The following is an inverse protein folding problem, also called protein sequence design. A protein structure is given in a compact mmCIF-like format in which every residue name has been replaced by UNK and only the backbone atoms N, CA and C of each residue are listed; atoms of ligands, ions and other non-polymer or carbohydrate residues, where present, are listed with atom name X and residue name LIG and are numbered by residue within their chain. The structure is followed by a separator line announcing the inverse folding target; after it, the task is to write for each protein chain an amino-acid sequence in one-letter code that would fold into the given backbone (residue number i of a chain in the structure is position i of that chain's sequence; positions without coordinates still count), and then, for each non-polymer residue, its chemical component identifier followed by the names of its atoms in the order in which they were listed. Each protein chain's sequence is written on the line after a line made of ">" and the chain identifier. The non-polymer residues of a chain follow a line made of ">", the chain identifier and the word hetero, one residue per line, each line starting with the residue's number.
data_IF_591874132267
#
_entry.id   IF_591874132267
#
_cell.length_a   1.000
_cell.length_b   1.000
_cell.length_c   1.000
_cell.angle_alpha   90.00
_cell.angle_beta   90.00
_cell.angle_gamma   90.00
#
_symmetry.space_group_name_H-M   'P 1'
#
loop_
_entity.id
_entity.type
_entity.pdbx_description
1 polymer ?
#
# COMPACT_ATOMS: atom_id res chain seq x y z
N UNK A 1 34.65 -1.73 -4.69
CA UNK A 1 34.66 -3.35 -4.08
C UNK A 1 34.80 -2.62 -2.56
N UNK A 2 34.78 -3.77 -1.82
CA UNK A 2 34.57 -3.70 -0.28
C UNK A 2 34.11 -2.51 0.53
N UNK A 3 32.83 -2.08 -0.57
CA UNK A 3 32.62 -1.06 0.12
C UNK A 3 32.70 0.22 -0.76
N UNK A 4 33.49 0.81 -1.18
CA UNK A 4 34.05 1.75 -1.70
C UNK A 4 33.31 2.25 -2.78
N UNK A 5 33.17 3.73 -2.85
CA UNK A 5 32.49 4.39 -4.01
C UNK A 5 33.85 4.49 -5.34
N UNK A 6 33.32 4.00 -6.45
CA UNK A 6 33.70 3.55 -7.49
C UNK A 6 33.45 4.35 -8.47
N UNK A 7 32.34 4.51 -8.51
CA UNK A 7 32.08 6.04 -9.85
C UNK A 7 30.75 6.45 -9.27
N UNK A 8 30.19 7.85 -9.87
CA UNK A 8 28.68 8.60 -9.65
C UNK A 8 28.46 8.77 -10.97
N UNK A 9 27.50 9.30 -11.48
CA UNK A 9 27.12 9.39 -13.04
C UNK A 9 25.58 9.65 -12.62
N UNK A 10 25.22 10.72 -13.86
CA UNK A 10 23.94 11.24 -13.99
C UNK A 10 23.17 10.83 -15.36
N UNK A 11 21.99 10.62 -15.50
CA UNK A 11 21.00 9.65 -16.65
C UNK A 11 19.78 10.30 -16.74
N UNK A 12 19.76 10.56 -17.81
CA UNK A 12 18.45 10.53 -18.14
C UNK A 12 16.92 9.43 -17.88
N UNK A 13 16.18 9.59 -16.59
CA UNK A 13 15.03 8.72 -16.45
C UNK A 13 14.67 8.23 -17.87
N UNK A 14 14.99 7.22 -18.35
CA UNK A 14 14.13 6.65 -19.63
C UNK A 14 15.41 5.65 -20.43
N UNK A 15 14.33 4.85 -21.35
CA UNK A 15 15.92 3.77 -21.85
C UNK A 15 17.26 3.75 -22.08
N UNK A 16 16.95 5.31 -22.52
CA UNK A 16 18.19 5.59 -23.77
C UNK A 16 19.31 5.59 -22.08
N UNK A 17 19.20 5.96 -21.41
CA UNK A 17 19.78 6.44 -20.04
C UNK A 17 20.09 5.64 -19.49
N UNK A 18 18.97 4.32 -19.29
CA UNK A 18 19.44 2.96 -18.75
C UNK A 18 20.58 2.55 -19.32
N UNK A 19 20.57 2.02 -20.44
CA UNK A 19 22.03 2.04 -21.54
C UNK A 19 22.97 2.58 -21.40
N UNK A 20 23.02 4.18 -21.19
CA UNK A 20 24.28 4.66 -20.93
C UNK A 20 24.73 4.42 -19.13
N UNK A 21 23.71 4.14 -18.10
CA UNK A 21 24.30 3.90 -16.90
C UNK A 21 25.06 2.32 -17.07
N UNK A 22 24.22 1.88 -17.77
CA UNK A 22 24.70 0.27 -17.65
C UNK A 22 25.93 0.09 -18.51
N UNK A 23 26.46 0.66 -19.61
CA UNK A 23 27.51 1.04 -20.45
C UNK A 23 28.82 1.78 -19.09
N UNK A 24 28.37 2.98 -18.61
CA UNK A 24 29.30 3.32 -17.91
C UNK A 24 29.78 2.55 -16.44
N UNK A 25 29.13 1.36 -15.90
CA UNK A 25 28.72 0.54 -14.94
C UNK A 25 30.37 -0.76 -15.70
N UNK A 26 29.77 -0.73 -16.79
CA UNK A 26 30.63 -1.81 -17.46
C UNK A 26 32.50 -1.62 -17.46
N UNK A 27 32.11 -0.45 -18.28
CA UNK A 27 33.47 0.67 -18.10
C UNK A 27 33.94 0.24 -16.97
N UNK A 28 33.16 0.45 -15.34
CA UNK A 28 34.10 0.48 -14.30
C UNK A 28 34.38 -1.06 -13.85
N UNK A 29 34.09 -2.19 -14.87
CA UNK A 29 34.20 -3.10 -14.29
C UNK A 29 32.82 -3.78 -13.79
N UNK A 30 31.91 -3.27 -13.65
CA UNK A 30 30.93 -4.07 -13.20
C UNK A 30 30.38 -5.42 -13.97
N UNK A 31 30.15 -6.17 -13.59
CA UNK A 31 29.53 -7.18 -14.52
C UNK A 31 27.94 -7.58 -13.98
N UNK A 32 26.86 -7.53 -15.33
CA UNK A 32 25.47 -7.67 -14.88
C UNK A 32 24.92 -8.88 -13.65
N UNK A 33 25.54 -9.69 -14.00
CA UNK A 33 25.66 -10.73 -13.22
C UNK A 33 25.45 -11.10 -12.16
N UNK A 34 26.82 -10.27 -11.81
CA UNK A 34 26.66 -9.67 -9.83
C UNK A 34 26.09 -8.55 -9.53
N UNK A 35 25.37 -7.64 -10.30
CA UNK A 35 24.96 -6.42 -10.41
C UNK A 35 23.85 -6.56 -9.16
N UNK A 36 23.47 -5.59 -7.89
CA UNK A 36 22.27 -5.06 -7.87
C UNK A 36 22.42 -4.12 -7.85
N UNK A 37 20.61 -3.52 -8.45
CA UNK A 37 20.13 -2.61 -8.60
C UNK A 37 19.56 -1.39 -7.30
N UNK A 38 19.75 -0.80 -6.30
CA UNK A 38 18.91 -0.61 -5.50
C UNK A 38 18.70 0.81 -5.68
N UNK A 39 17.28 1.42 -5.78
CA UNK A 39 16.82 2.59 -5.97
C UNK A 39 15.47 2.71 -4.77
N UNK A 40 15.67 4.04 -4.30
CA UNK A 40 14.51 4.73 -3.57
C UNK A 40 13.11 4.49 -4.28
N UNK A 41 11.62 3.37 -3.76
CA UNK A 41 10.61 3.71 -3.90
C UNK A 41 9.71 5.10 -4.09
N UNK A 42 9.80 5.54 -5.48
CA UNK A 42 9.40 6.56 -5.68
C UNK A 42 8.21 6.53 -6.72
N UNK A 43 7.28 5.89 -6.58
CA UNK A 43 6.00 5.58 -7.15
C UNK A 43 6.24 5.33 -8.70
N UNK A 44 5.77 6.13 -9.49
CA UNK A 44 5.34 5.82 -10.99
C UNK A 44 6.90 6.30 -11.62
N UNK A 45 7.28 7.35 -11.19
CA UNK A 45 8.62 7.38 -12.00
C UNK A 45 9.75 6.09 -11.76
N UNK A 46 9.78 5.49 -11.23
CA UNK A 46 10.84 4.14 -11.08
C UNK A 46 9.85 3.31 -12.03
N UNK A 47 8.63 3.21 -12.38
CA UNK A 47 8.45 2.34 -13.25
C UNK A 47 9.04 1.84 -14.34
N UNK A 48 9.47 2.64 -15.29
CA UNK A 48 10.32 2.47 -16.52
C UNK A 48 11.70 2.12 -16.27
N UNK A 49 12.27 2.31 -15.27
CA UNK A 49 13.02 1.59 -14.44
C UNK A 49 13.24 0.20 -14.19
N UNK A 50 12.26 -0.05 -13.38
CA UNK A 50 11.94 -0.93 -12.79
C UNK A 50 11.78 -2.35 -14.16
N UNK A 51 10.53 -1.86 -15.26
CA UNK A 51 10.39 -2.65 -16.33
C UNK A 51 11.64 -2.84 -17.02
N UNK A 52 12.17 -1.97 -17.32
CA UNK A 52 13.42 -2.06 -17.78
C UNK A 52 14.87 -3.48 -17.50
N UNK A 53 14.55 -3.18 -16.19
CA UNK A 53 15.66 -4.10 -15.25
C UNK A 53 14.87 -5.69 -15.14
N UNK A 54 13.54 -5.82 -15.10
CA UNK A 54 13.33 -7.05 -15.05
C UNK A 54 12.95 -7.58 -16.46
N UNK A 55 13.38 -6.84 -17.58
CA UNK A 55 13.31 -7.80 -19.14
C UNK A 55 15.00 -7.85 -19.49
N UNK A 56 15.73 -7.10 -18.94
CA UNK A 56 17.29 -7.40 -19.38
C UNK A 56 17.60 -8.75 -17.93
N UNK A 57 17.17 -8.70 -17.32
CA UNK A 57 17.05 -9.70 -15.91
C UNK A 57 18.12 -9.90 -15.14
N UNK A 58 18.23 -8.25 -14.47
CA UNK A 58 19.20 -7.36 -13.80
C UNK A 58 18.43 -7.79 -12.33
N UNK A 59 19.22 -8.04 -11.00
CA UNK A 59 18.43 -8.43 -9.69
C UNK A 59 18.19 -6.69 -9.75
N UNK A 60 17.34 -6.60 -8.82
CA UNK A 60 16.74 -5.00 -8.45
C UNK A 60 16.08 -5.23 -7.03
N UNK A 61 15.75 -3.96 -6.30
CA UNK A 61 15.39 -3.73 -4.87
C UNK A 61 15.37 -2.27 -5.15
N UNK A 62 13.46 -2.16 -4.69
CA UNK A 62 13.04 -0.89 -4.88
C UNK A 62 12.70 -0.65 -3.31
N UNK A 63 13.65 0.16 -2.58
CA UNK A 63 13.29 0.67 -0.91
C UNK A 63 12.37 1.50 -0.48
N UNK A 64 11.36 1.48 0.52
CA UNK A 64 11.38 2.44 1.19
C UNK A 64 12.12 3.59 1.87
N UNK A 65 12.05 4.85 1.39
CA UNK A 65 13.02 6.45 1.52
C UNK A 65 12.85 6.25 3.34
N UNK A 66 12.09 5.95 4.17
CA UNK A 66 12.19 5.75 5.30
C UNK A 66 13.06 4.53 5.82
N UNK A 67 13.11 3.43 5.36
CA UNK A 67 13.73 2.50 5.47
C UNK A 67 15.37 2.88 5.19
N UNK A 68 15.56 3.30 4.35
CA UNK A 68 17.41 3.50 4.10
C UNK A 68 17.76 4.87 4.93
N UNK A 69 16.33 5.56 5.07
CA UNK A 69 17.10 7.20 6.12
C UNK A 69 17.13 6.47 7.96
N UNK A 70 16.44 5.43 8.17
CA UNK A 70 16.55 5.21 9.25
C UNK A 70 18.13 4.13 9.71
N UNK A 71 18.26 3.45 8.74
CA UNK A 71 19.15 2.47 8.56
C UNK A 71 20.73 2.86 8.63
N UNK A 72 20.58 4.11 8.26
CA UNK A 72 22.12 4.76 7.84
C UNK A 72 22.24 5.68 9.24
N UNK A 73 21.21 5.93 10.33
CA UNK A 73 21.53 6.93 11.35
C UNK A 73 21.44 8.61 10.95
N UNK A 74 21.70 9.04 11.80
CA UNK A 74 21.48 10.74 11.18
C UNK A 74 22.52 11.44 10.29
N UNK A 75 22.25 11.70 9.45
CA UNK A 75 23.38 12.33 7.98
C UNK A 75 22.56 13.42 7.71
N UNK A 76 23.80 14.32 8.04
CA UNK A 76 23.36 15.81 7.22
C UNK A 76 23.61 15.81 5.43
N UNK A 77 23.06 16.90 5.09
CA UNK A 77 23.19 17.16 3.33
C UNK A 77 21.75 16.77 2.88
N UNK A 78 21.21 17.25 2.06
CA UNK A 78 19.78 16.94 1.02
C UNK A 78 20.07 17.07 -0.47
N UNK A 79 20.84 16.63 -0.89
CA UNK A 79 20.68 16.33 -2.85
C UNK A 79 20.85 15.14 -3.84
N UNK A 80 20.20 15.04 -4.54
CA UNK A 80 20.11 14.43 -5.45
C UNK A 80 21.66 13.05 -5.14
N UNK A 81 22.98 13.65 -5.15
CA UNK A 81 24.18 12.66 -5.29
C UNK A 81 24.05 12.30 -3.26
N UNK A 82 23.98 13.00 -2.70
CA UNK A 82 24.24 12.39 -1.68
C UNK A 82 22.68 11.29 -1.12
N UNK A 83 21.75 11.52 -2.00
CA UNK A 83 20.62 10.38 -1.85
C UNK A 83 20.68 9.03 -2.42
N UNK A 84 21.67 9.09 -3.28
CA UNK A 84 22.12 8.13 -4.73
C UNK A 84 23.33 7.55 -3.80
N UNK A 85 24.00 8.24 -2.96
CA UNK A 85 25.40 7.63 -1.98
C UNK A 85 24.85 6.24 -0.61
N UNK A 86 23.66 7.26 -0.02
CA UNK A 86 22.96 6.74 0.65
C UNK A 86 22.37 5.40 0.48
N UNK A 87 21.63 5.40 -0.84
CA UNK A 87 21.21 4.18 -1.52
C UNK A 87 22.20 3.25 -2.16
N UNK A 88 23.01 3.49 -2.11
CA UNK A 88 24.67 2.67 -2.32
C UNK A 88 24.58 1.85 -1.04
N UNK A 89 25.16 2.47 -0.04
CA UNK A 89 25.89 2.63 0.76
C UNK A 89 24.86 1.40 1.99
N UNK A 90 23.29 1.57 1.67
CA UNK A 90 22.17 0.95 2.25
C UNK A 90 22.07 -0.53 1.87
N UNK A 91 22.49 -0.70 0.17
CA UNK A 91 22.45 -1.64 -0.78
C UNK A 91 23.68 -2.51 -0.07
N UNK A 92 24.83 -2.17 0.18
CA UNK A 92 25.62 -2.64 0.41
C UNK A 92 26.13 -3.40 1.62
N UNK A 93 25.63 -2.18 3.10
CA UNK A 93 25.13 -3.25 3.86
C UNK A 93 24.04 -4.26 4.15
N UNK A 94 23.54 -4.13 3.52
CA UNK A 94 21.73 -4.72 3.34
C UNK A 94 22.13 -6.09 2.29
N UNK A 95 23.41 -5.95 2.04
CA UNK A 95 22.98 -6.86 0.52
C UNK A 95 22.94 -8.94 0.67
N UNK A 96 23.47 -9.07 1.84
CA UNK A 96 22.89 -10.47 2.21
C UNK A 96 21.22 -10.73 2.32
N UNK A 97 20.73 -9.40 3.41
CA UNK A 97 19.58 -9.50 3.59
C UNK A 97 18.33 -9.13 2.51
N UNK A 98 18.75 -8.15 1.74
CA UNK A 98 18.00 -7.01 0.50
C UNK A 98 16.70 -8.29 0.00
N UNK A 99 15.55 -7.56 0.34
CA UNK A 99 15.08 -8.27 -0.64
C UNK A 99 14.44 -8.03 -1.78
N UNK A 100 14.57 -8.72 -3.06
CA UNK A 100 14.35 -8.80 -4.24
C UNK A 100 13.35 -7.76 -4.53
N UNK A 101 13.30 -6.79 -5.49
CA UNK A 101 11.71 -6.67 -6.05
C UNK A 101 11.78 -7.66 -7.18
N UNK A 102 10.62 -7.65 -7.79
CA UNK A 102 9.34 -7.94 -8.82
C UNK A 102 8.65 -7.29 -9.31
N UNK A 103 8.75 -6.96 -10.86
CA UNK A 103 7.76 -6.37 -11.49
C UNK A 103 6.47 -7.31 -11.50
N UNK A 104 5.85 -5.96 -10.99
CA UNK A 104 4.14 -6.36 -11.27
C UNK A 104 3.52 -6.91 -12.15
N UNK A 105 2.43 -7.61 -12.44
CA UNK A 105 2.34 -8.23 -13.75
C UNK A 105 1.22 -6.87 -14.02
N UNK A 106 1.32 -7.18 -15.62
CA UNK A 106 0.34 -6.10 -15.99
C UNK A 106 -1.60 -5.53 -15.64
N UNK A 107 -1.83 -6.66 -15.32
CA UNK A 107 -2.98 -6.57 -14.18
C UNK A 107 -2.67 -6.16 -12.88
N UNK A 108 -1.75 -6.36 -12.28
CA UNK A 108 -2.06 -5.43 -11.03
C UNK A 108 -1.53 -3.97 -11.19
N UNK A 109 -0.37 -3.56 -12.23
CA UNK A 109 -0.34 -2.52 -12.47
C UNK A 109 -1.81 -1.55 -13.42
N UNK A 110 -2.06 -2.35 -14.05
CA UNK A 110 -3.72 -1.48 -14.58
C UNK A 110 -4.49 -1.32 -13.09
N UNK A 111 -4.77 -2.28 -12.23
CA UNK A 111 -5.58 -2.18 -11.29
C UNK A 111 -4.89 -1.20 -10.43
N UNK A 112 -3.47 -1.04 -10.17
CA UNK A 112 -2.97 0.23 -9.13
C UNK A 112 -3.44 1.41 -10.20
N UNK A 113 -3.48 1.87 -11.53
CA UNK A 113 -3.86 2.97 -12.46
C UNK A 113 -5.15 3.45 -11.72
N UNK A 114 -6.02 2.13 -11.87
CA UNK A 114 -7.75 2.58 -11.59
C UNK A 114 -7.90 2.85 -10.29
N UNK A 115 -7.64 2.52 -9.34
CA UNK A 115 -7.66 2.47 -7.80
C UNK A 115 -7.04 4.06 -7.65
N UNK A 116 -6.03 4.62 -8.39
CA UNK A 116 -5.41 6.04 -8.21
C UNK A 116 -6.89 6.93 -8.93
N UNK A 117 -7.35 6.54 -10.17
CA UNK A 117 -8.04 7.26 -10.92
C UNK A 117 -9.64 7.42 -9.77
N UNK A 118 -9.56 5.84 -9.43
CA UNK A 118 -10.90 6.30 -8.55
C UNK A 118 -10.84 6.66 -7.63
N UNK A 119 -9.90 7.25 -6.39
CA UNK A 119 -9.24 8.01 -5.24
C UNK A 119 -9.90 9.40 -5.64
N UNK A 120 -9.06 9.61 -6.89
CA UNK A 120 -9.48 11.29 -6.88
C UNK A 120 -10.84 11.74 -7.55
N UNK A 121 -11.53 10.91 -8.46
CA UNK A 121 -12.88 10.66 -8.41
C UNK A 121 -13.93 10.74 -7.26
N UNK A 122 -13.46 10.13 -6.44
CA UNK A 122 -14.00 10.23 -5.29
C UNK A 122 -13.91 11.19 -3.85
N UNK A 123 -12.67 11.52 -3.67
CA UNK A 123 -12.19 12.67 -3.18
C UNK A 123 -12.94 13.74 -3.41
N UNK A 124 -12.72 14.25 -4.75
CA UNK A 124 -13.34 15.54 -5.79
C UNK A 124 -14.72 15.26 -5.65
N UNK A 125 -15.15 14.60 -5.40
CA UNK A 125 -17.54 13.80 -5.07
C UNK A 125 -17.50 14.40 -3.98
N UNK A 126 -16.68 13.80 -3.43
CA UNK A 126 -16.81 14.08 -1.88
C UNK A 126 -16.80 15.82 -1.15
N UNK A 127 -15.54 16.35 -1.69
CA UNK A 127 -15.48 17.45 -1.54
C UNK A 127 -16.62 18.90 -2.31
N UNK A 128 -17.46 18.33 -3.91
CA UNK A 128 -18.56 18.95 -3.87
C UNK A 128 -19.40 18.57 -3.40
N UNK A 129 -20.17 17.35 -3.00
CA UNK A 129 -20.93 17.31 -2.09
C UNK A 129 -21.11 17.83 -0.65
N UNK A 130 -19.85 18.12 0.11
CA UNK A 130 -19.44 18.79 0.87
C UNK A 130 -20.58 20.48 0.92
N UNK A 131 -19.94 20.83 -0.29
CA UNK A 131 -19.87 22.26 -0.79
C UNK A 131 -21.64 22.09 -1.01
N UNK A 132 -21.99 21.62 -1.77
CA UNK A 132 -23.46 21.24 -1.62
C UNK A 132 -24.28 21.45 -0.41
N UNK A 133 -24.16 20.78 0.58
CA UNK A 133 -24.46 20.74 1.96
C UNK A 133 -24.26 22.35 2.26
N UNK A 134 -23.06 23.01 2.75
CA UNK A 134 -22.46 24.18 2.85
C UNK A 134 -23.27 25.49 2.25
N UNK A 135 -23.21 25.15 0.77
CA UNK A 135 -23.81 26.43 0.10
C UNK A 135 -25.30 26.50 -0.52
N UNK A 136 -25.99 25.54 -0.14
CA UNK A 136 -27.45 24.85 -0.94
C UNK A 136 -28.36 26.30 -0.51
N UNK A 137 -28.23 27.33 0.17
CA UNK A 137 -29.01 28.29 0.89
C UNK A 137 -28.77 29.58 0.06
N UNK A 138 -27.61 29.94 -0.59
CA UNK A 138 -26.88 30.49 -0.83
C UNK A 138 -26.51 30.47 -2.70
N UNK A 139 -26.81 29.43 -3.09
CA UNK A 139 -25.98 29.25 -4.64
C UNK A 139 -27.20 29.61 -5.45
N UNK A 140 -27.37 30.10 -6.75
CA UNK A 140 -27.99 30.24 -7.41
C UNK A 140 -28.27 28.72 -7.92
N UNK A 141 -29.73 28.62 -8.70
CA UNK A 141 -29.79 27.33 -9.47
C UNK A 141 -29.11 26.94 -10.11
N UNK A 142 -28.66 27.50 -10.98
CA UNK A 142 -27.59 27.36 -12.42
C UNK A 142 -26.44 26.86 -12.11
N UNK A 143 -26.06 27.44 -10.35
CA UNK A 143 -24.74 27.08 -9.90
C UNK A 143 -24.85 25.63 -9.55
N UNK A 144 -25.98 25.21 -8.85
CA UNK A 144 -26.25 23.92 -8.09
C UNK A 144 -26.15 23.28 -9.35
N UNK A 145 -27.33 23.40 -10.64
CA UNK A 145 -27.40 22.11 -11.66
C UNK A 145 -25.68 21.60 -12.35
N UNK A 146 -24.90 23.24 -12.62
CA UNK A 146 -23.95 22.61 -12.69
C UNK A 146 -23.06 21.74 -11.84
N UNK A 147 -23.49 21.84 -10.41
CA UNK A 147 -22.41 20.87 -9.74
C UNK A 147 -23.16 19.79 -9.39
N UNK A 148 -24.21 19.48 -9.75
CA UNK A 148 -25.10 18.36 -9.73
C UNK A 148 -24.83 17.20 -10.97
N UNK A 149 -24.43 17.55 -12.05
CA UNK A 149 -24.23 17.26 -13.12
C UNK A 149 -22.56 16.96 -13.05
N UNK A 150 -21.95 17.72 -12.42
CA UNK A 150 -20.56 17.03 -11.80
C UNK A 150 -20.43 16.28 -11.27
N UNK A 151 -21.11 16.10 -10.22
CA UNK A 151 -21.27 15.17 -9.09
C UNK A 151 -21.68 13.98 -9.50
N UNK A 152 -22.86 13.69 -10.31
CA UNK A 152 -23.67 13.29 -11.33
C UNK A 152 -22.23 12.30 -12.30
N UNK A 153 -21.50 13.13 -13.27
CA UNK A 153 -20.37 12.25 -14.13
C UNK A 153 -19.64 11.73 -13.19
N UNK A 154 -18.98 12.46 -12.04
CA UNK A 154 -18.31 11.68 -11.31
C UNK A 154 -18.22 10.13 -10.79
N UNK A 155 -19.96 10.45 -10.64
CA UNK A 155 -20.48 9.27 -9.38
C UNK A 155 -20.66 7.73 -11.12
N UNK A 156 -20.65 8.13 -12.03
CA UNK A 156 -20.84 7.53 -13.81
C UNK A 156 -19.39 6.90 -13.46
N UNK A 157 -18.14 7.80 -13.41
CA UNK A 157 -17.23 7.27 -13.81
C UNK A 157 -17.02 6.46 -12.72
N UNK A 158 -16.99 6.66 -11.44
CA UNK A 158 -16.32 5.75 -10.50
C UNK A 158 -16.89 4.30 -10.51
N UNK A 159 -18.46 4.43 -10.82
CA UNK A 159 -18.93 3.10 -11.37
C UNK A 159 -18.22 2.41 -12.59
N UNK A 160 -18.28 3.20 -13.88
CA UNK A 160 -17.12 2.58 -14.97
C UNK A 160 -15.66 1.95 -14.41
N UNK A 161 -14.95 2.69 -13.72
CA UNK A 161 -13.78 2.23 -13.18
C UNK A 161 -13.72 0.79 -12.12
N UNK A 162 -14.87 0.78 -11.70
CA UNK A 162 -14.91 -0.39 -10.97
C UNK A 162 -15.37 -1.57 -11.65
N UNK A 163 -16.22 -1.20 -12.49
CA UNK A 163 -16.29 -2.28 -13.82
C UNK A 163 -14.95 -2.59 -14.64
N UNK A 164 -14.29 -1.65 -15.04
CA UNK A 164 -13.33 -2.48 -15.35
C UNK A 164 -11.72 -2.79 -14.28
N UNK A 165 -12.12 -2.88 -13.16
CA UNK A 165 -11.27 -3.36 -11.96
C UNK A 165 -11.94 -5.00 -12.76
N UNK A 166 -13.12 -5.10 -12.34
CA UNK A 166 -13.30 -6.54 -12.53
C UNK A 166 -13.45 -7.10 -13.85
N UNK A 167 -13.40 -6.57 -15.07
CA UNK A 167 -12.90 -7.20 -16.06
C UNK A 167 -11.78 -7.22 -15.90
N UNK A 168 -10.38 -6.94 -15.49
CA UNK A 168 -9.10 -7.16 -15.34
C UNK A 168 -9.40 -8.20 -14.47
N UNK A 169 -9.73 -8.25 -13.39
CA UNK A 169 -9.63 -9.26 -12.34
C UNK A 169 -10.41 -10.71 -12.82
N UNK A 170 -11.09 -10.56 -13.54
CA UNK A 170 -11.82 -11.93 -14.41
C UNK A 170 -10.94 -12.64 -15.12
N UNK A 171 -10.15 -11.72 -15.93
CA UNK A 171 -9.58 -11.73 -17.18
C UNK A 171 -8.02 -12.55 -16.53
N UNK A 172 -7.39 -12.83 -15.21
CA UNK A 172 -6.02 -12.97 -14.55
C UNK A 172 -6.46 -14.30 -13.61
N UNK A 173 -6.19 -15.36 -14.10
CA UNK A 173 -6.63 -16.29 -12.79
C UNK A 173 -6.59 -16.20 -11.96
N UNK A 174 -5.59 -15.90 -11.55
CA UNK A 174 -4.52 -15.87 -10.25
C UNK A 174 -5.60 -14.82 -9.48
N UNK A 175 -5.02 -13.35 -10.16
CA UNK A 175 -5.90 -12.51 -9.41
C UNK A 175 -7.25 -13.11 -9.04
N UNK A 176 -7.87 -13.53 -10.10
CA UNK A 176 -9.41 -13.67 -9.87
C UNK A 176 -9.56 -15.00 -8.48
N UNK A 177 -8.87 -15.95 -8.43
CA UNK A 177 -9.17 -16.79 -7.40
C UNK A 177 -8.78 -16.62 -5.99
N UNK A 178 -7.56 -14.64 -6.16
CA UNK A 178 -7.30 -14.54 -4.76
C UNK A 178 -8.58 -13.58 -4.29
N UNK A 179 -9.09 -13.36 -5.13
CA UNK A 179 -10.14 -11.75 -5.28
C UNK A 179 -11.10 -12.41 -4.43
N UNK A 180 -11.84 -13.91 -4.95
CA UNK A 180 -13.19 -14.77 -4.45
C UNK A 180 -12.55 -15.05 -2.76
N UNK A 181 -11.43 -15.52 -3.16
CA UNK A 181 -10.66 -15.96 -1.64
C UNK A 181 -11.10 -14.82 -0.84
N UNK A 182 -10.73 -13.60 -0.59
CA UNK A 182 -10.71 -12.36 0.50
C UNK A 182 -12.09 -11.87 0.12
N UNK A 183 -12.95 -12.03 -0.76
CA UNK A 183 -14.25 -11.29 -0.42
C UNK A 183 -15.09 -12.04 0.07
N UNK A 184 -15.06 -13.62 -0.09
CA UNK A 184 -15.43 -14.54 1.45
C UNK A 184 -15.31 -13.83 2.53
N UNK A 185 -14.74 -13.01 3.43
CA UNK A 185 -14.55 -12.22 4.22
C UNK A 185 -15.40 -11.13 4.54
N UNK A 186 -16.76 -11.49 5.29
CA UNK A 186 -17.40 -10.42 5.55
C UNK A 186 -17.24 -9.32 5.74
N UNK A 187 -17.42 -8.69 5.16
CA UNK A 187 -17.26 -6.35 5.12
C UNK A 187 -15.78 -6.44 4.30
N UNK A 188 -15.24 -6.81 3.44
CA UNK A 188 -14.32 -6.69 2.58
C UNK A 188 -14.93 -7.19 0.55
N UNK A 189 -15.62 -5.74 0.49
CA UNK A 189 -15.93 -5.97 -0.99
C UNK A 189 -14.84 -5.33 -2.67
N UNK A 190 -15.14 -5.28 -3.02
CA UNK A 190 -14.34 -4.67 -4.02
C UNK A 190 -13.05 -3.61 -4.03
N UNK A 191 -13.28 -2.75 -3.54
CA UNK A 191 -12.12 -1.83 -2.86
C UNK A 191 -10.91 -2.24 -2.47
N UNK A 192 -11.56 -3.04 -1.50
CA UNK A 192 -10.72 -3.47 -0.29
C UNK A 192 -9.83 -4.13 -0.73
N UNK A 193 -10.58 -5.63 -1.60
CA UNK A 193 -9.86 -6.64 -2.03
C UNK A 193 -9.09 -6.31 -3.59
N UNK A 194 -9.25 -5.16 -4.44
CA UNK A 194 -8.35 -4.99 -5.15
C UNK A 194 -7.08 -3.76 -4.93
N UNK A 195 -7.46 -2.73 -3.91
CA UNK A 195 -6.52 -2.51 -2.80
C UNK A 195 -5.21 -3.74 -2.29
N UNK A 196 -5.48 -4.70 -1.39
CA UNK A 196 -5.20 -5.93 -0.82
C UNK A 196 -4.28 -6.52 -1.84
N UNK A 197 -4.83 -6.62 -2.99
CA UNK A 197 -3.65 -7.19 -4.09
C UNK A 197 -3.03 -6.38 -4.70
N UNK A 198 -3.54 -4.89 -4.88
CA UNK A 198 -2.54 -4.64 -5.92
C UNK A 198 -1.03 -4.12 -4.05
N UNK A 199 -0.90 -3.78 -3.19
CA UNK A 199 -0.28 -3.16 -2.36
C UNK A 199 0.37 -4.61 -1.75
N UNK A 200 -0.16 -5.67 -2.02
CA UNK A 200 0.57 -6.72 -1.51
C UNK A 200 1.53 -7.74 -3.24
N UNK A 201 0.69 -7.06 -3.73
CA UNK A 201 1.53 -8.13 -5.33
C UNK A 201 0.85 -9.37 -5.33
N UNK A 202 -0.63 -9.32 -5.26
CA UNK A 202 -0.89 -10.85 -5.25
C UNK A 202 -0.75 -11.72 -3.81
N UNK A 203 -0.44 -10.81 -2.67
CA UNK A 203 -0.12 -11.23 -1.39
C UNK A 203 1.72 -11.89 -1.85
N UNK A 204 2.13 -11.75 -2.74
CA UNK A 204 3.55 -12.36 -2.64
C UNK A 204 4.69 -11.23 -1.80
N UNK A 205 4.48 -10.21 -1.80
CA UNK A 205 5.27 -9.05 -0.87
C UNK A 205 5.24 -9.01 0.42
N UNK A 206 4.30 -9.71 1.16
CA UNK A 206 4.36 -9.66 3.02
C UNK A 206 4.36 -11.53 2.92
N UNK A 207 4.60 -12.00 3.65
CA UNK A 207 5.27 -13.63 4.19
C UNK A 207 3.80 -13.30 5.29
N UNK A 208 4.02 -12.45 6.10
CA UNK A 208 2.67 -12.77 7.68
C UNK A 208 2.27 -11.58 7.02
N UNK A 209 0.73 -12.29 7.76
CA UNK A 209 -0.62 -10.55 7.94
C UNK A 209 -0.24 -9.38 9.05
N UNK A 210 1.06 -9.80 9.63
CA UNK A 210 1.67 -9.06 11.15
C UNK A 210 2.42 -7.76 9.91
N UNK A 211 3.02 -8.41 8.99
CA UNK A 211 3.81 -7.28 8.18
C UNK A 211 3.21 -6.89 7.65
N UNK A 212 2.04 -7.17 6.63
CA UNK A 212 1.27 -6.21 6.22
C UNK A 212 0.21 -5.43 7.01
N UNK A 213 0.12 -5.79 8.26
CA UNK A 213 -0.89 -4.83 9.16
C UNK A 213 0.11 -4.00 9.74
N UNK A 214 1.62 -3.92 9.58
CA UNK A 214 2.65 -2.98 9.76
C UNK A 214 2.46 -1.87 9.07
N UNK A 215 2.31 -2.41 7.25
CA UNK A 215 2.56 -1.55 6.46
C UNK A 215 1.39 -0.64 6.71
N UNK A 216 0.27 -1.28 6.62
CA UNK A 216 -1.55 -0.09 6.88
C UNK A 216 -1.16 0.41 8.26
N UNK A 217 -0.10 0.23 9.33
CA UNK A 217 -0.54 1.21 10.46
C UNK A 217 -1.55 0.76 11.59
N UNK A 218 -1.65 -0.36 11.48
CA UNK A 218 -2.35 -1.05 12.03
C UNK A 218 -2.39 -2.31 13.22
N UNK A 219 -0.70 -2.53 13.05
CA UNK A 219 -0.41 -2.95 13.81
C UNK A 219 0.14 -2.71 15.20
N UNK A 220 -0.29 -2.60 16.19
CA UNK A 220 -0.15 -2.43 17.72
C UNK A 220 1.71 -2.64 17.80
N UNK A 221 2.24 -2.16 18.34
CA UNK A 221 3.80 -1.73 19.10
C UNK A 221 3.84 -1.61 20.30
N UNK A 222 4.24 -2.39 21.44
CA UNK A 222 4.61 -2.31 22.85
C UNK A 222 5.94 -1.10 22.65
N UNK A 223 5.57 -0.21 23.95
CA UNK A 223 6.51 0.75 24.02
C UNK A 223 6.91 0.38 25.49
N UNK A 224 7.79 -0.74 25.73
CA UNK A 224 8.45 -0.89 26.58
C UNK A 224 9.99 -0.30 26.75
N UNK A 225 10.81 -0.02 27.72
CA UNK A 225 12.20 0.41 28.06
C UNK A 225 12.82 -0.22 29.44
N UNK A 226 13.30 -1.28 29.11
CA UNK A 226 13.56 -1.60 31.15
C UNK A 226 12.25 -2.30 31.59
N UNK A 227 12.65 -2.36 33.07
CA UNK A 227 11.20 -2.25 33.92
C UNK A 227 10.24 -1.03 34.41
N UNK A 228 11.61 -0.11 34.53
CA UNK A 228 10.54 1.27 34.89
C UNK A 228 9.58 2.41 33.92
N UNK A 229 9.43 1.67 32.06
CA UNK A 229 8.47 2.61 31.51
C UNK A 229 7.94 1.64 30.82
N UNK A 230 6.59 1.53 30.79
CA UNK A 230 5.66 0.75 30.71
C UNK A 230 4.59 1.59 30.29
N UNK A 231 5.42 2.14 28.68
CA UNK A 231 4.51 2.60 27.87
C UNK A 231 2.81 2.69 27.04
N UNK A 232 1.90 2.93 26.98
CA UNK A 232 1.00 2.56 26.06
C UNK A 232 1.26 1.71 25.19
N UNK A 233 0.60 0.74 24.59
CA UNK A 233 0.83 -0.16 23.51
C UNK A 233 -0.13 1.57 21.84
N UNK A 234 0.64 1.30 20.88
CA UNK A 234 0.37 2.32 20.06
C UNK A 234 0.82 1.59 18.35
N UNK A 235 -0.27 1.80 17.76
CA UNK A 235 0.29 1.89 16.22
C UNK A 235 1.05 2.76 15.71
N UNK A 236 1.88 2.50 14.71
CA UNK A 236 2.67 3.15 13.89
C UNK A 236 2.10 4.15 13.43
N UNK A 237 2.78 5.92 13.20
CA UNK A 237 1.87 6.82 12.46
C UNK A 237 2.89 6.71 10.77
N UNK A 238 3.84 5.66 10.95
CA UNK A 238 4.81 5.84 9.27
C UNK A 238 3.63 4.79 8.45
N UNK A 239 2.68 3.99 8.57
CA UNK A 239 2.43 3.07 8.23
C UNK A 239 1.08 3.95 6.78
N UNK A 240 0.48 3.52 5.75
CA UNK A 240 -0.25 3.60 4.91
C UNK A 240 -1.55 4.32 5.41
N UNK A 241 -1.40 5.35 5.63
CA UNK A 241 -3.01 6.06 5.79
C UNK A 241 -4.12 5.97 4.73
N UNK A 242 -3.64 5.48 3.72
CA UNK A 242 -4.91 5.32 2.68
C UNK A 242 -5.90 3.45 2.98
N UNK A 243 -4.59 2.75 3.01
CA UNK A 243 -4.96 1.32 3.48
C UNK A 243 -5.97 1.37 4.89
N UNK A 244 -5.34 2.18 5.83
CA UNK A 244 -5.91 2.36 7.10
C UNK A 244 -7.26 3.05 6.97
N UNK A 245 -7.71 3.68 6.06
CA UNK A 245 -8.59 4.14 6.29
C UNK A 245 -10.05 3.13 5.29
N UNK A 246 -9.17 2.78 4.20
CA UNK A 246 -9.97 1.54 3.67
C UNK A 246 -10.23 0.99 4.48
N UNK A 247 -9.41 -0.07 5.44
CA UNK A 247 -9.53 -1.30 6.20
C UNK A 247 -11.07 -0.44 7.47
N UNK A 248 -11.07 1.01 7.55
CA UNK A 248 -11.81 1.22 8.41
C UNK A 248 -13.45 1.29 8.04
N UNK A 249 -13.28 1.37 6.93
CA UNK A 249 -14.86 0.88 6.33
C UNK A 249 -14.93 -0.63 6.10
N UNK A 250 -14.19 -1.29 5.80
CA UNK A 250 -13.96 -2.57 5.80
C UNK A 250 -14.47 -3.17 7.54
N UNK A 251 -13.97 -2.68 8.10
CA UNK A 251 -14.19 -2.89 9.60
C UNK A 251 -15.69 -2.51 10.13
N UNK A 252 -16.04 -1.31 9.65
CA UNK A 252 -17.48 -0.89 9.87
C UNK A 252 -18.64 -1.85 9.56
N UNK A 253 -18.17 -2.28 8.19
CA UNK A 253 -19.32 -3.13 7.05
C UNK A 253 -19.18 -4.56 8.37
N UNK A 254 -17.95 -5.30 8.40
CA UNK A 254 -17.82 -6.39 9.14
C UNK A 254 -18.49 -6.50 10.32
N UNK A 255 -18.00 -5.89 11.09
CA UNK A 255 -18.80 -4.97 12.68
C UNK A 255 -20.98 -5.60 12.17
N UNK A 256 -21.06 -4.78 10.87
CA UNK A 256 -22.39 -5.07 10.99
C UNK A 256 -23.25 -6.46 10.15
N UNK A 257 -22.10 -7.29 9.23
CA UNK A 257 -22.64 -8.12 8.42
C UNK A 257 -22.19 -9.42 8.73
N UNK A 258 -21.13 -9.78 10.26
CA UNK A 258 -20.41 -10.28 10.49
C UNK A 258 -20.71 -10.61 12.18
N UNK A 259 -21.81 -11.80 12.74
CA UNK A 259 -22.35 -11.89 13.91
C UNK A 259 -21.02 -12.41 15.08
N UNK A 260 -20.51 -13.11 14.15
CA UNK A 260 -18.77 -13.00 15.21
C UNK A 260 -18.45 -11.65 15.81
N UNK A 261 -17.59 -10.85 14.82
CA UNK A 261 -16.76 -9.21 14.91
C UNK A 261 -18.17 -8.53 15.39
N UNK A 262 -19.37 -8.42 15.52
CA UNK A 262 -20.63 -7.67 16.27
C UNK A 262 -20.40 -7.90 17.94
N UNK A 263 -20.48 -9.19 18.03
CA UNK A 263 -20.52 -9.50 19.15
C UNK A 263 -18.79 -9.74 19.88
N UNK A 264 -17.39 -9.63 19.30
CA UNK A 264 -16.47 -9.10 19.45
C UNK A 264 -16.65 -7.62 19.85
N UNK A 265 -17.02 -6.68 19.12
CA UNK A 265 -17.06 -5.60 19.18
C UNK A 265 -17.77 -5.02 20.45
N UNK A 266 -18.87 -5.52 20.43
CA UNK A 266 -19.85 -5.24 21.76
C UNK A 266 -18.99 -5.71 23.36
N UNK A 267 -18.45 -6.63 23.20
CA UNK A 267 -17.58 -6.74 24.59
C UNK A 267 -16.55 -6.28 24.35
N UNK A 268 -15.46 -5.73 23.58
CA UNK A 268 -14.82 -5.12 23.50
C UNK A 268 -14.77 -3.57 24.03
N UNK A 269 -16.12 -2.95 23.37
CA UNK A 269 -16.44 -1.55 23.91
C UNK A 269 -17.15 -1.47 25.58
N UNK A 270 -17.58 -2.73 26.08
CA UNK A 270 -17.99 -3.05 27.05
C UNK A 270 -16.70 -3.09 28.20
N UNK A 271 -15.85 -3.46 27.99
CA UNK A 271 -14.23 -3.68 28.62
C UNK A 271 -14.00 -2.87 28.70
N UNK A 272 -13.94 -1.58 27.68
CA UNK A 272 -13.18 -0.49 27.24
C UNK A 272 -14.06 0.60 27.97
N UNK A 273 -14.93 0.45 28.54
CA UNK A 273 -16.11 1.49 29.15
C UNK A 273 -16.26 2.73 28.38
N UNK A 274 -16.48 4.05 28.96
CA UNK A 274 -16.65 5.65 28.51
C UNK A 274 -15.16 6.35 27.92
N UNK A 275 -14.44 5.52 27.95
CA UNK A 275 -13.09 5.94 27.86
C UNK A 275 -12.52 6.56 26.28
N UNK A 276 -12.09 7.77 25.84
CA UNK A 276 -12.24 8.33 24.74
C UNK A 276 -11.65 7.90 24.06
N UNK A 277 -11.52 8.01 22.44
CA UNK A 277 -11.04 7.02 21.66
C UNK A 277 -11.07 5.54 21.86
N UNK A 278 -11.93 4.58 22.63
CA UNK A 278 -12.18 3.10 23.03
C UNK A 278 -12.60 2.71 21.25
N UNK A 279 -13.87 3.34 20.29
CA UNK A 279 -14.08 3.18 19.54
C UNK A 279 -13.36 2.73 18.23
N UNK A 280 -12.07 3.83 18.62
CA UNK A 280 -10.68 3.31 17.36
C UNK A 280 -10.10 2.53 17.66
N UNK A 281 -9.55 1.97 19.11
CA UNK A 281 -8.66 0.93 19.48
C UNK A 281 -9.47 -0.14 19.11
N UNK A 282 -10.58 -0.56 19.28
CA UNK A 282 -11.60 -1.39 19.32
C UNK A 282 -11.70 -1.67 17.20
N UNK A 283 -11.64 -0.49 16.69
CA UNK A 283 -12.21 -0.70 15.16
C UNK A 283 -10.92 -0.91 14.69
N UNK A 284 -9.52 -0.73 14.98
CA UNK A 284 -8.32 -1.06 14.80
C UNK A 284 -7.79 -2.12 14.93
N UNK A 285 -8.52 -3.14 16.05
CA UNK A 285 -8.73 -4.39 16.45
C UNK A 285 -9.27 -5.33 15.44
N UNK A 286 -10.20 -4.94 15.09
CA UNK A 286 -11.61 -5.55 13.68
C UNK A 286 -10.44 -5.79 12.55
N UNK A 287 -9.48 -4.15 12.15
CA UNK A 287 -9.37 -4.18 10.77
C UNK A 287 -8.19 -5.17 11.10
N UNK A 288 -7.27 -5.69 12.13
CA UNK A 288 -6.18 -6.31 12.52
C UNK A 288 -7.29 -7.78 11.95
N UNK A 289 -8.34 -7.90 12.50
CA UNK A 289 -8.41 -9.32 12.71
C UNK A 289 -9.18 -9.51 10.87
N UNK A 290 -9.20 -8.60 9.87
CA UNK A 290 -9.83 -8.74 8.78
C UNK A 290 -8.45 -9.27 7.38
N UNK A 291 -7.20 -8.25 7.68
CA UNK A 291 -6.11 -8.83 7.57
C UNK A 291 -5.92 -10.09 7.70
N UNK A 292 -5.86 -10.56 9.23
CA UNK A 292 -5.68 -11.66 9.26
C UNK A 292 -6.07 -12.93 8.68
N UNK A 293 -7.42 -12.55 8.36
CA UNK A 293 -8.37 -13.75 7.56
C UNK A 293 -7.98 -13.60 6.50
N UNK A 294 -7.90 -11.98 5.59
CA UNK A 294 -7.39 -12.31 4.33
C UNK A 294 -6.58 -12.99 4.33
N UNK A 295 -5.48 -13.08 4.71
CA UNK A 295 -3.94 -13.83 4.46
C UNK A 295 -4.46 -15.27 4.55
N UNK A 296 -5.42 -16.02 5.88
CA UNK A 296 -5.43 -17.02 6.21
C UNK A 296 -6.24 -17.68 4.45
N UNK A 297 -7.32 -17.46 4.51
CA UNK A 297 -7.93 -17.42 3.23
C UNK A 297 -7.33 -18.34 1.89
N UNK A 298 -6.37 -16.86 1.66
CA UNK A 298 -5.46 -16.84 0.90
C UNK A 298 -4.34 -18.31 0.97
N UNK A 299 -3.85 -18.63 2.06
CA UNK A 299 -2.86 -19.74 2.64
C UNK A 299 -3.79 -20.71 3.01
N UNK A 300 -5.00 -20.80 2.91
CA UNK A 300 -5.82 -22.27 2.97
C UNK A 300 -5.87 -22.62 1.42
N UNK A 301 -6.57 -21.85 0.89
CA UNK A 301 -6.85 -21.75 -0.64
C UNK A 301 -8.56 -21.96 -0.33
N UNK A 302 -8.84 -21.96 0.91
CA UNK A 302 -10.52 -21.99 1.49
C UNK A 302 -11.34 -20.47 1.45
N UNK A 303 -12.32 -20.30 0.59
CA UNK A 303 -13.00 -19.50 1.45
C UNK A 303 -13.45 -19.51 2.85
N UNK A 304 -13.64 -17.99 3.55
CA UNK A 304 -14.14 -18.10 5.08
C UNK A 304 -15.58 -18.34 5.29
N UNK A 305 -15.39 -19.04 6.09
CA UNK A 305 -16.83 -19.53 7.20
C UNK A 305 -16.90 -18.99 8.21
N UNK A 306 -18.48 -18.23 8.20
CA UNK A 306 -18.66 -17.71 9.45
C UNK A 306 -18.77 -18.64 10.84
N UNK A 307 -18.32 -17.77 11.73
CA UNK A 307 -18.07 -19.01 12.86
C UNK A 307 -19.69 -19.01 13.27
N UNK A 308 -20.12 -19.66 13.88
CA UNK A 308 -21.76 -20.11 14.58
C UNK A 308 -21.36 -20.19 15.90
N UNK A 309 -21.57 -19.51 16.75
CA UNK A 309 -21.17 -19.97 18.00
C UNK A 309 -23.03 -20.35 18.63
#
# INVERSE_FOLDING_TARGET
>A
KEGEIVGQTKVINNQQGFKELFSWAKKLGAKITGTLVCAEHTGIYGYDLQAWLDDNRISFSFVPALEIKKSLGIKRGKNDSVDALRIAEYAYIRRETIVLSHKPSNSIFALKALLGERKQYVRTRASLLARKEALDKYESQESSVRRDNIIQMLTQNIQSLEKQMMQIIKADESIYNSYKLITSVKGIGLVNAVNTIVYTNNFTSFQTARQYACYCGIAPFEHKSGTSIKGRTMVSSLGCHQLKAELSMAARSAIMNDPWLHKYYKRKMAEKGNVSGAHGVVLNAIKFKLVARMFSVIKSGTPYKVMTY
#
